data_IF_222429609187
#
_entry.id   IF_222429609187
#
_cell.length_a   1.000
_cell.length_b   1.000
_cell.length_c   1.000
_cell.angle_alpha   90.00
_cell.angle_beta   90.00
_cell.angle_gamma   90.00
#
_symmetry.space_group_name_H-M   'P 1'
#
loop_
_entity.id
_entity.type
_entity.pdbx_description
1 polymer ?
2 non-polymer ?
3 water ?
#
# COMPACT_ATOMS: atom_id res chain seq x y z
N UNK A 26 -13.40 5.36 -11.85
CA UNK A 26 -12.09 5.56 -11.22
C UNK A 26 -11.89 4.57 -10.09
N UNK A 27 -10.70 3.96 -10.02
CA UNK A 27 -10.43 2.90 -9.06
C UNK A 27 -8.97 2.86 -8.59
N UNK A 28 -8.77 3.00 -7.28
CA UNK A 28 -7.44 2.89 -6.69
C UNK A 28 -7.23 1.51 -6.13
N UNK A 29 -6.18 0.85 -6.60
CA UNK A 29 -5.92 -0.52 -6.18
C UNK A 29 -4.60 -0.60 -5.43
N UNK A 30 -4.60 -1.31 -4.29
CA UNK A 30 -3.42 -1.43 -3.46
C UNK A 30 -2.96 -2.88 -3.35
N UNK A 31 -1.74 -3.16 -3.80
CA UNK A 31 -1.23 -4.53 -3.85
C UNK A 31 -0.20 -4.83 -2.75
N UNK A 32 -0.53 -5.76 -1.86
CA UNK A 32 0.34 -6.06 -0.74
C UNK A 32 1.73 -6.47 -1.16
N UNK A 33 2.71 -6.18 -0.31
CA UNK A 33 4.08 -6.61 -0.49
C UNK A 33 4.28 -8.12 -0.51
N UNK A 34 3.45 -8.87 0.22
CA UNK A 34 3.59 -10.32 0.22
C UNK A 34 3.18 -10.91 -1.13
N UNK A 35 2.34 -10.18 -1.86
CA UNK A 35 1.95 -10.59 -3.20
C UNK A 35 3.05 -10.38 -4.25
N UNK A 36 4.14 -9.71 -3.87
CA UNK A 36 5.24 -9.50 -4.82
C UNK A 36 6.39 -10.49 -4.61
N UNK A 37 6.32 -11.28 -3.54
CA UNK A 37 7.24 -12.39 -3.38
C UNK A 37 8.51 -12.17 -2.57
N UNK A 38 9.53 -12.97 -2.90
CA UNK A 38 10.73 -13.07 -2.08
C UNK A 38 12.00 -12.66 -2.83
N UNK A 39 11.97 -12.80 -4.15
CA UNK A 39 13.14 -12.53 -4.94
C UNK A 39 12.72 -11.87 -6.24
N UNK A 40 13.66 -11.17 -6.89
CA UNK A 40 13.33 -10.53 -8.16
C UNK A 40 12.77 -11.58 -9.10
N UNK A 41 13.45 -12.73 -9.14
CA UNK A 41 13.07 -13.80 -10.04
C UNK A 41 11.57 -13.94 -10.09
N UNK A 42 10.96 -14.17 -8.92
CA UNK A 42 9.52 -14.44 -8.83
C UNK A 42 8.66 -13.18 -8.79
N UNK A 43 9.21 -12.09 -8.27
CA UNK A 43 8.52 -10.81 -8.29
C UNK A 43 8.16 -10.45 -9.73
N UNK A 44 9.12 -10.67 -10.64
CA UNK A 44 8.84 -10.50 -12.06
C UNK A 44 7.69 -11.40 -12.51
N UNK A 45 7.66 -12.63 -12.03
CA UNK A 45 6.49 -13.51 -12.21
C UNK A 45 5.18 -13.07 -11.56
N UNK A 46 5.21 -12.87 -10.26
CA UNK A 46 3.98 -12.55 -9.50
C UNK A 46 3.32 -11.31 -10.11
N UNK A 47 4.10 -10.29 -10.44
CA UNK A 47 3.51 -9.02 -10.82
C UNK A 47 2.62 -9.09 -12.07
N UNK A 48 2.78 -10.15 -12.87
CA UNK A 48 1.98 -10.26 -14.10
C UNK A 48 0.50 -10.28 -13.75
N UNK A 49 0.14 -11.08 -12.75
CA UNK A 49 -1.27 -11.28 -12.34
C UNK A 49 -2.02 -9.97 -12.06
N UNK A 50 -1.51 -9.17 -11.13
CA UNK A 50 -2.16 -7.88 -10.87
C UNK A 50 -2.26 -7.03 -12.14
N UNK A 51 -1.19 -7.04 -12.94
CA UNK A 51 -1.13 -6.19 -14.12
C UNK A 51 -2.24 -6.54 -15.10
N UNK A 52 -2.34 -7.81 -15.46
CA UNK A 52 -3.43 -8.25 -16.34
C UNK A 52 -4.80 -7.81 -15.79
N UNK A 53 -5.02 -7.98 -14.49
CA UNK A 53 -6.26 -7.50 -13.88
C UNK A 53 -6.38 -5.97 -14.05
N UNK A 54 -5.30 -5.24 -13.84
CA UNK A 54 -5.34 -3.79 -14.00
C UNK A 54 -5.62 -3.40 -15.45
N UNK A 55 -5.02 -4.13 -16.39
CA UNK A 55 -5.26 -3.88 -17.81
C UNK A 55 -6.76 -3.94 -18.10
N UNK A 56 -7.41 -5.02 -17.66
CA UNK A 56 -8.81 -5.28 -18.00
C UNK A 56 -9.80 -4.19 -17.56
N UNK A 57 -9.49 -3.51 -16.47
CA UNK A 57 -10.34 -2.43 -15.98
C UNK A 57 -10.18 -1.20 -16.87
N UNK A 58 -8.95 -0.96 -17.31
CA UNK A 58 -8.66 0.16 -18.20
C UNK A 58 -9.46 0.02 -19.48
N UNK A 59 -9.79 -1.24 -19.81
CA UNK A 59 -10.75 -1.52 -20.87
C UNK A 59 -12.23 -1.26 -20.65
N UNK A 60 -12.72 -1.64 -19.47
CA UNK A 60 -14.10 -1.36 -19.07
C UNK A 60 -14.38 0.13 -18.92
N UNK A 61 -13.36 0.95 -19.17
CA UNK A 61 -13.52 2.39 -19.15
C UNK A 61 -13.07 3.04 -17.87
N UNK A 62 -12.63 2.22 -16.92
CA UNK A 62 -12.17 2.71 -15.63
C UNK A 62 -10.78 3.36 -15.66
N UNK A 63 -10.59 4.33 -14.77
CA UNK A 63 -9.27 4.88 -14.47
C UNK A 63 -8.70 4.11 -13.28
N UNK A 64 -7.58 3.41 -13.48
CA UNK A 64 -6.95 2.67 -12.39
C UNK A 64 -5.67 3.37 -11.94
N UNK A 65 -5.72 3.90 -10.72
CA UNK A 65 -4.54 4.41 -10.04
C UNK A 65 -3.91 3.24 -9.28
N UNK A 66 -2.62 3.00 -9.50
CA UNK A 66 -2.01 1.80 -8.93
C UNK A 66 -1.02 2.08 -7.80
N UNK A 67 -1.00 1.18 -6.81
CA UNK A 67 -0.16 1.31 -5.64
C UNK A 67 0.27 -0.06 -5.12
N UNK A 68 1.20 -0.09 -4.18
CA UNK A 68 1.76 -1.35 -3.68
C UNK A 68 2.51 -1.18 -2.38
N UNK A 69 2.58 -2.26 -1.60
CA UNK A 69 3.33 -2.26 -0.37
C UNK A 69 4.74 -2.71 -0.64
N UNK A 70 5.55 -2.81 0.42
CA UNK A 70 6.96 -3.14 0.25
C UNK A 70 7.63 -3.77 1.47
N UNK A 71 6.82 -4.33 2.38
CA UNK A 71 7.33 -4.94 3.59
C UNK A 71 8.52 -5.84 3.31
N UNK A 72 8.31 -6.90 2.53
CA UNK A 72 9.40 -7.84 2.27
C UNK A 72 10.54 -7.21 1.43
N UNK A 73 10.20 -6.43 0.42
CA UNK A 73 11.22 -5.97 -0.52
C UNK A 73 12.17 -5.00 0.14
N UNK A 74 11.63 -4.11 0.98
CA UNK A 74 12.47 -3.11 1.62
C UNK A 74 13.33 -3.78 2.67
N UNK A 75 12.76 -4.73 3.39
CA UNK A 75 13.52 -5.56 4.30
C UNK A 75 14.67 -6.31 3.64
N UNK A 76 14.45 -6.90 2.48
CA UNK A 76 15.49 -7.64 1.82
C UNK A 76 16.65 -6.78 1.45
N UNK A 77 16.35 -5.54 1.13
CA UNK A 77 17.33 -4.64 0.62
C UNK A 77 18.08 -4.05 1.76
N UNK A 78 17.40 -3.83 2.85
CA UNK A 78 17.99 -3.17 4.00
C UNK A 78 18.88 -4.11 4.82
N UNK A 79 18.43 -5.34 4.96
CA UNK A 79 19.20 -6.41 5.57
C UNK A 79 20.55 -6.53 4.88
N UNK A 80 20.48 -6.99 3.64
CA UNK A 80 21.57 -7.04 2.70
C UNK A 80 22.69 -6.00 2.81
N UNK A 81 22.39 -4.77 3.20
CA UNK A 81 23.43 -3.76 3.23
C UNK A 81 24.10 -3.91 4.54
N UNK A 82 23.40 -4.65 5.37
CA UNK A 82 23.78 -4.89 6.72
C UNK A 82 24.27 -6.27 6.67
N UNK A 83 23.39 -7.10 6.19
CA UNK A 83 23.49 -8.52 6.34
C UNK A 83 24.89 -8.99 6.36
N UNK A 84 25.59 -8.72 5.30
CA UNK A 84 26.96 -9.17 5.22
C UNK A 84 27.87 -8.09 4.65
N UNK A 85 27.32 -7.29 3.76
CA UNK A 85 28.03 -6.25 3.07
C UNK A 85 28.84 -5.36 4.03
N UNK A 86 28.22 -4.93 5.13
CA UNK A 86 28.98 -4.25 6.16
C UNK A 86 29.87 -5.25 6.89
N UNK A 87 29.32 -6.44 7.16
CA UNK A 87 30.13 -7.52 7.72
C UNK A 87 31.42 -7.75 6.91
N UNK A 88 31.28 -8.12 5.65
CA UNK A 88 32.39 -8.47 4.76
C UNK A 88 33.02 -7.30 4.03
N UNK A 89 32.83 -6.08 4.53
CA UNK A 89 33.64 -4.96 4.07
C UNK A 89 33.51 -3.63 4.80
N UNK A 90 33.52 -2.55 4.04
CA UNK A 90 33.23 -1.23 4.57
C UNK A 90 32.32 -1.01 3.36
N UNK A 91 31.03 -1.18 3.57
CA UNK A 91 30.05 -0.85 2.56
C UNK A 91 29.32 0.21 3.38
N UNK A 92 28.60 1.07 2.69
CA UNK A 92 28.05 2.28 3.31
C UNK A 92 26.85 2.02 4.22
N UNK A 93 26.47 3.05 4.95
CA UNK A 93 25.36 2.99 5.85
C UNK A 93 24.10 3.40 5.11
N UNK A 94 23.18 2.45 4.95
CA UNK A 94 21.92 2.67 4.25
C UNK A 94 20.76 2.70 5.22
N UNK A 95 20.41 3.91 5.70
CA UNK A 95 19.21 4.06 6.52
C UNK A 95 17.99 3.47 5.84
N UNK A 96 16.91 3.32 6.61
CA UNK A 96 15.71 2.68 6.09
C UNK A 96 15.05 3.51 5.01
N UNK A 97 15.02 4.84 5.17
CA UNK A 97 14.48 5.71 4.12
C UNK A 97 15.09 5.37 2.77
N UNK A 98 16.42 5.30 2.72
CA UNK A 98 17.09 5.05 1.45
C UNK A 98 16.77 3.67 0.88
N UNK A 99 16.59 2.68 1.77
CA UNK A 99 16.16 1.34 1.34
C UNK A 99 14.70 1.29 0.88
N UNK A 100 13.89 2.25 1.31
CA UNK A 100 12.56 2.43 0.77
C UNK A 100 12.63 3.07 -0.61
N UNK A 101 13.64 3.92 -0.80
CA UNK A 101 13.83 4.57 -2.07
C UNK A 101 14.16 3.51 -3.11
N UNK A 102 15.08 2.62 -2.73
CA UNK A 102 15.49 1.52 -3.59
C UNK A 102 14.35 0.52 -3.77
N UNK A 103 13.53 0.35 -2.73
CA UNK A 103 12.44 -0.60 -2.83
C UNK A 103 11.43 -0.14 -3.87
N UNK A 104 11.16 1.16 -3.92
CA UNK A 104 10.22 1.72 -4.89
C UNK A 104 10.69 1.55 -6.33
N UNK A 105 11.96 1.82 -6.59
CA UNK A 105 12.49 1.71 -7.93
C UNK A 105 12.70 0.27 -8.32
N UNK A 106 12.93 -0.56 -7.32
CA UNK A 106 13.03 -1.99 -7.57
C UNK A 106 11.65 -2.49 -7.99
N UNK A 107 10.63 -2.19 -7.20
CA UNK A 107 9.30 -2.65 -7.52
C UNK A 107 8.67 -1.90 -8.70
N UNK A 108 8.89 -0.59 -8.77
CA UNK A 108 8.26 0.20 -9.81
C UNK A 108 8.70 -0.28 -11.17
N UNK A 109 9.94 -0.74 -11.25
CA UNK A 109 10.46 -1.30 -12.47
C UNK A 109 9.65 -2.51 -12.92
N UNK A 110 9.46 -3.49 -12.03
CA UNK A 110 8.70 -4.68 -12.38
C UNK A 110 7.25 -4.37 -12.74
N UNK A 111 6.60 -3.55 -11.96
CA UNK A 111 5.24 -3.12 -12.28
C UNK A 111 5.16 -2.36 -13.62
N UNK A 112 6.09 -1.43 -13.84
CA UNK A 112 6.07 -0.61 -15.05
C UNK A 112 6.14 -1.43 -16.33
N UNK A 113 7.00 -2.43 -16.36
CA UNK A 113 7.02 -3.33 -17.50
C UNK A 113 5.67 -4.04 -17.62
N UNK A 114 5.33 -4.79 -16.58
CA UNK A 114 4.21 -5.72 -16.62
C UNK A 114 2.90 -5.06 -17.01
N UNK A 115 2.62 -3.91 -16.43
CA UNK A 115 1.31 -3.30 -16.68
C UNK A 115 1.30 -2.64 -18.05
N UNK A 116 2.45 -2.10 -18.43
CA UNK A 116 2.63 -1.62 -19.80
C UNK A 116 2.41 -2.82 -20.73
N UNK A 117 3.10 -3.91 -20.44
CA UNK A 117 3.00 -5.11 -21.26
C UNK A 117 1.57 -5.59 -21.42
N UNK A 118 0.85 -5.76 -20.31
CA UNK A 118 -0.53 -6.23 -20.36
C UNK A 118 -1.44 -5.30 -21.17
N UNK A 119 -1.30 -3.99 -20.97
CA UNK A 119 -2.09 -3.03 -21.74
C UNK A 119 -1.87 -3.19 -23.24
N UNK A 120 -0.68 -3.61 -23.64
CA UNK A 120 -0.37 -3.79 -25.06
C UNK A 120 -1.01 -5.05 -25.64
N UNK A 121 -1.16 -6.10 -24.83
CA UNK A 121 -1.83 -7.32 -25.28
C UNK A 121 -3.23 -6.98 -25.76
N UNK A 122 -3.81 -5.96 -25.16
CA UNK A 122 -5.17 -5.52 -25.47
C UNK A 122 -5.12 -4.39 -26.50
N UNK A 123 -3.95 -4.20 -27.08
CA UNK A 123 -3.75 -3.10 -28.02
C UNK A 123 -4.39 -1.81 -27.54
N UNK A 124 -4.12 -1.46 -26.29
CA UNK A 124 -4.54 -0.17 -25.74
C UNK A 124 -3.34 0.77 -25.70
N UNK A 125 -3.60 2.06 -25.90
CA UNK A 125 -2.53 3.04 -25.86
C UNK A 125 -2.71 4.01 -24.69
N UNK A 126 -1.78 3.94 -23.74
CA UNK A 126 -1.83 4.72 -22.51
C UNK A 126 -0.45 4.75 -21.89
N UNK A 127 -0.06 5.88 -21.31
CA UNK A 127 1.24 5.92 -20.65
C UNK A 127 1.17 5.45 -19.19
N UNK A 128 1.87 4.36 -18.89
CA UNK A 128 2.03 3.93 -17.50
C UNK A 128 3.22 4.65 -16.87
N UNK A 129 2.97 5.28 -15.71
CA UNK A 129 3.97 6.07 -14.98
C UNK A 129 4.26 5.51 -13.58
N UNK A 130 5.49 5.68 -13.10
CA UNK A 130 5.83 5.36 -11.70
C UNK A 130 6.49 6.55 -11.06
N UNK A 131 5.77 7.23 -10.17
CA UNK A 131 6.31 8.34 -9.42
C UNK A 131 6.98 7.86 -8.13
N UNK A 132 8.26 8.14 -7.99
CA UNK A 132 8.90 8.00 -6.71
C UNK A 132 8.06 8.82 -5.71
N UNK A 133 7.71 8.23 -4.56
CA UNK A 133 6.78 8.86 -3.63
C UNK A 133 7.32 9.24 -2.24
N UNK A 134 7.23 10.51 -1.91
CA UNK A 134 7.52 10.96 -0.55
C UNK A 134 6.21 11.36 0.14
N UNK A 135 5.94 10.72 1.28
CA UNK A 135 4.71 10.94 1.99
C UNK A 135 4.94 11.89 3.15
N UNK A 136 4.17 12.97 3.14
CA UNK A 136 4.20 13.95 4.20
C UNK A 136 3.50 13.43 5.45
N UNK A 137 4.21 13.48 6.56
CA UNK A 137 3.61 13.20 7.85
C UNK A 137 3.96 14.37 8.75
N UNK A 138 3.14 14.57 9.77
CA UNK A 138 3.38 15.56 10.80
C UNK A 138 4.44 14.99 11.76
N UNK A 139 5.36 15.84 12.19
CA UNK A 139 6.50 15.40 13.01
C UNK A 139 6.10 15.18 14.47
N UNK A 140 4.95 15.71 14.85
CA UNK A 140 4.42 15.49 16.19
C UNK A 140 3.55 14.24 16.28
N UNK A 141 3.45 13.51 15.17
CA UNK A 141 2.71 12.25 15.15
C UNK A 141 3.05 11.44 16.40
N UNK A 142 2.02 11.03 17.14
CA UNK A 142 2.18 10.14 18.30
C UNK A 142 3.05 8.91 17.99
N UNK A 143 2.96 8.43 16.74
CA UNK A 143 3.58 7.18 16.34
C UNK A 143 5.07 7.13 16.62
N UNK A 144 5.76 8.26 16.48
CA UNK A 144 7.20 8.30 16.66
C UNK A 144 7.57 8.05 18.10
N UNK A 145 6.77 8.60 18.99
CA UNK A 145 7.02 8.53 20.43
C UNK A 145 6.72 7.12 20.93
N UNK A 146 6.13 6.31 20.05
CA UNK A 146 5.93 4.88 20.31
C UNK A 146 6.34 4.03 19.11
N UNK A 147 7.66 3.81 18.96
CA UNK A 147 8.25 3.08 17.83
C UNK A 147 7.69 1.67 17.67
N UNK A 148 6.64 1.54 16.86
CA UNK A 148 5.88 0.30 16.73
C UNK A 148 6.37 -0.94 15.93
N UNK A 149 6.67 -0.73 14.66
CA UNK A 149 6.94 -1.83 13.72
C UNK A 149 8.41 -2.24 13.76
N UNK A 150 8.69 -3.45 14.26
CA UNK A 150 10.04 -4.05 14.23
C UNK A 150 10.60 -4.09 12.82
N UNK A 151 11.92 -3.94 12.69
CA UNK A 151 12.56 -3.82 11.38
C UNK A 151 14.00 -4.35 11.38
N UNK A 152 14.42 -4.89 10.24
CA UNK A 152 15.81 -5.28 10.04
C UNK A 152 16.32 -6.37 10.96
N UNK A 153 17.66 -6.46 11.09
CA UNK A 153 18.38 -7.51 11.84
C UNK A 153 17.88 -7.76 13.26
N UNK A 154 17.58 -9.03 13.55
CA UNK A 154 17.13 -9.48 14.86
C UNK A 154 18.32 -9.62 15.81
N UNK A 155 19.24 -8.66 15.78
CA UNK A 155 20.43 -8.72 16.63
C UNK A 155 20.20 -8.14 18.02
N UNK A 156 21.25 -8.19 18.85
CA UNK A 156 21.14 -7.80 20.25
C UNK A 156 22.50 -7.79 20.94
N UNK A 165 24.26 -1.85 14.75
CA UNK A 165 23.07 -1.28 14.15
C UNK A 165 22.94 0.22 14.45
N UNK A 166 23.41 1.07 13.51
CA UNK A 166 23.54 2.53 13.63
C UNK A 166 22.40 3.15 14.43
N UNK A 167 22.67 4.23 15.15
CA UNK A 167 21.83 4.55 16.31
C UNK A 167 20.38 4.99 16.09
N UNK A 168 19.50 4.00 16.28
CA UNK A 168 18.06 4.19 16.30
C UNK A 168 17.56 3.64 17.63
N UNK A 169 16.25 3.42 17.73
CA UNK A 169 15.66 2.82 18.93
C UNK A 169 15.62 1.30 18.80
N UNK A 170 16.74 0.64 19.05
CA UNK A 170 16.78 -0.83 19.05
C UNK A 170 15.93 -1.37 20.20
N UNK A 171 15.29 -2.53 19.98
CA UNK A 171 14.50 -3.17 21.03
C UNK A 171 14.67 -4.69 21.01
N UNK A 180 15.57 -3.92 15.15
CA UNK A 180 15.21 -2.67 15.80
C UNK A 180 13.70 -2.42 15.73
N UNK A 181 13.32 -1.14 15.68
CA UNK A 181 11.91 -0.77 15.60
C UNK A 181 11.73 0.60 14.95
N UNK A 182 10.53 0.85 14.44
CA UNK A 182 10.23 2.10 13.74
C UNK A 182 8.76 2.45 13.76
N UNK A 183 8.46 3.75 13.76
CA UNK A 183 7.07 4.22 13.77
C UNK A 183 6.24 3.97 12.50
N UNK A 184 4.96 4.34 12.58
CA UNK A 184 4.03 4.23 11.45
C UNK A 184 3.12 5.46 11.38
N UNK A 185 3.69 6.58 10.98
CA UNK A 185 3.01 7.89 10.92
C UNK A 185 1.75 7.88 10.05
N UNK A 186 0.87 8.85 10.32
CA UNK A 186 -0.30 9.09 9.49
C UNK A 186 0.00 10.04 8.33
N UNK A 187 -0.34 9.62 7.11
CA UNK A 187 -0.07 10.30 5.84
C UNK A 187 -0.98 11.49 5.57
N UNK A 188 -0.43 12.71 5.59
CA UNK A 188 -1.21 13.93 5.34
C UNK A 188 -1.19 14.40 3.88
N UNK A 189 -0.06 14.24 3.20
CA UNK A 189 -0.05 14.31 1.73
C UNK A 189 1.25 13.91 1.08
N UNK A 190 1.49 14.41 -0.12
CA UNK A 190 2.52 13.83 -0.97
C UNK A 190 3.15 14.85 -1.89
N UNK A 191 4.45 14.74 -2.11
CA UNK A 191 5.19 15.78 -2.81
C UNK A 191 4.61 16.25 -4.15
N UNK A 192 4.05 15.36 -4.95
CA UNK A 192 3.55 15.79 -6.25
C UNK A 192 2.08 15.53 -6.52
N UNK A 193 1.30 15.33 -5.46
CA UNK A 193 -0.10 14.98 -5.60
C UNK A 193 -0.73 15.86 -6.63
N UNK A 194 -0.54 17.17 -6.48
CA UNK A 194 -1.07 18.10 -7.45
C UNK A 194 -0.82 17.63 -8.88
N UNK A 195 0.45 17.36 -9.20
CA UNK A 195 0.82 16.90 -10.53
C UNK A 195 0.38 15.47 -10.81
N UNK A 196 0.40 14.64 -9.78
CA UNK A 196 -0.05 13.27 -9.92
C UNK A 196 -1.53 13.20 -10.29
N UNK A 197 -2.37 13.94 -9.59
CA UNK A 197 -3.80 13.87 -9.89
C UNK A 197 -4.06 14.30 -11.32
N UNK A 198 -3.32 15.30 -11.79
CA UNK A 198 -3.45 15.72 -13.18
C UNK A 198 -3.09 14.63 -14.18
N UNK A 199 -1.98 13.92 -13.98
CA UNK A 199 -1.68 12.79 -14.86
C UNK A 199 -2.83 11.77 -14.87
N UNK A 200 -3.50 11.63 -13.74
CA UNK A 200 -4.67 10.75 -13.63
C UNK A 200 -5.87 11.34 -14.37
N UNK A 201 -5.91 12.67 -14.44
CA UNK A 201 -6.94 13.35 -15.21
C UNK A 201 -6.78 13.04 -16.69
N UNK A 202 -5.54 13.14 -17.17
CA UNK A 202 -5.22 12.54 -18.46
C UNK A 202 -5.51 11.06 -18.28
N UNK A 203 -5.37 10.27 -19.34
CA UNK A 203 -5.61 8.86 -19.19
C UNK A 203 -4.37 8.09 -18.77
N UNK A 204 -3.51 8.74 -18.00
CA UNK A 204 -2.26 8.08 -17.62
C UNK A 204 -2.50 7.14 -16.46
N UNK A 205 -2.10 5.88 -16.62
CA UNK A 205 -2.15 4.91 -15.54
C UNK A 205 -0.93 5.08 -14.62
N UNK A 206 -1.18 5.68 -13.45
CA UNK A 206 -0.14 6.17 -12.56
C UNK A 206 0.12 5.26 -11.35
N UNK A 207 1.38 4.88 -11.17
CA UNK A 207 1.77 4.07 -10.02
C UNK A 207 2.41 4.95 -8.97
N UNK A 208 1.80 4.97 -7.78
CA UNK A 208 2.25 5.83 -6.70
C UNK A 208 2.13 5.16 -5.33
N UNK A 209 2.65 5.84 -4.32
CA UNK A 209 2.58 5.35 -2.94
C UNK A 209 3.25 4.00 -2.75
N UNK A 210 4.34 3.78 -3.50
CA UNK A 210 5.10 2.53 -3.37
C UNK A 210 5.56 2.35 -1.94
N UNK A 211 5.21 1.21 -1.34
CA UNK A 211 5.55 0.93 0.04
C UNK A 211 5.01 2.00 0.99
N UNK A 212 4.04 2.76 0.50
CA UNK A 212 3.45 3.82 1.30
C UNK A 212 4.17 5.16 1.22
N UNK A 213 5.20 5.22 0.38
CA UNK A 213 5.97 6.44 0.24
C UNK A 213 6.98 6.56 1.36
N UNK A 214 8.01 7.38 1.15
CA UNK A 214 9.04 7.59 2.14
C UNK A 214 8.57 8.63 3.14
N UNK A 215 8.54 8.26 4.42
CA UNK A 215 8.17 9.19 5.50
C UNK A 215 8.94 10.50 5.39
N UNK A 216 8.23 11.62 5.21
CA UNK A 216 8.86 12.92 5.06
C UNK A 216 8.19 13.99 5.91
N UNK A 217 8.93 14.55 6.86
CA UNK A 217 8.39 15.65 7.65
C UNK A 217 8.73 17.03 7.07
N UNK A 218 8.05 18.06 7.55
CA UNK A 218 8.33 19.43 7.13
C UNK A 218 8.81 20.24 8.31
N UNK A 219 10.02 20.78 8.21
CA UNK A 219 10.60 21.57 9.28
C UNK A 219 11.15 22.89 8.76
N UNK A 220 10.42 23.96 9.06
CA UNK A 220 10.76 25.32 8.62
C UNK A 220 10.72 25.42 7.11
N UNK A 221 9.59 25.00 6.53
CA UNK A 221 9.41 25.01 5.08
C UNK A 221 10.45 24.15 4.35
N UNK A 222 11.14 23.29 5.10
CA UNK A 222 12.12 22.36 4.53
C UNK A 222 11.69 20.89 4.71
N UNK A 223 11.84 20.09 3.66
CA UNK A 223 11.52 18.66 3.73
C UNK A 223 12.67 17.89 4.36
N UNK A 224 12.37 16.77 4.98
CA UNK A 224 13.36 15.92 5.62
C UNK A 224 12.84 14.50 5.70
N UNK A 225 13.27 13.65 4.78
CA UNK A 225 12.96 12.24 4.85
C UNK A 225 13.41 11.72 6.20
N UNK A 226 12.55 10.95 6.86
CA UNK A 226 12.92 10.29 8.11
C UNK A 226 12.74 8.78 8.03
N UNK A 227 13.26 8.07 9.04
CA UNK A 227 13.21 6.62 9.05
C UNK A 227 11.94 6.13 9.73
N UNK A 228 11.40 5.05 9.21
CA UNK A 228 10.10 4.57 9.62
C UNK A 228 9.31 4.18 8.40
N UNK A 229 8.08 3.74 8.62
CA UNK A 229 7.23 3.30 7.53
C UNK A 229 5.87 3.98 7.58
N UNK A 230 5.13 3.81 6.51
CA UNK A 230 3.80 4.32 6.40
C UNK A 230 3.02 3.17 5.85
N UNK A 231 1.89 2.87 6.49
CA UNK A 231 1.04 1.78 6.08
C UNK A 231 0.51 2.09 4.68
N UNK A 232 0.81 1.21 3.73
CA UNK A 232 0.45 1.42 2.33
C UNK A 232 -1.06 1.56 2.13
N UNK A 233 -1.86 0.86 2.95
CA UNK A 233 -3.32 1.00 2.82
C UNK A 233 -3.78 2.43 3.19
N UNK A 234 -3.34 2.95 4.33
CA UNK A 234 -3.54 4.35 4.69
C UNK A 234 -3.06 5.26 3.56
N UNK A 235 -1.85 5.01 3.08
CA UNK A 235 -1.24 5.89 2.09
C UNK A 235 -2.14 5.92 0.89
N UNK A 236 -2.47 4.75 0.38
CA UNK A 236 -3.22 4.67 -0.86
C UNK A 236 -4.65 5.14 -0.71
N UNK A 237 -5.14 5.13 0.54
CA UNK A 237 -6.47 5.64 0.82
C UNK A 237 -6.45 7.19 0.81
N UNK A 238 -5.38 7.78 1.31
CA UNK A 238 -5.21 9.24 1.23
C UNK A 238 -5.13 9.71 -0.22
N UNK A 239 -4.38 8.95 -1.01
CA UNK A 239 -4.27 9.16 -2.44
C UNK A 239 -5.60 8.94 -3.15
N UNK A 240 -6.27 7.84 -2.81
CA UNK A 240 -7.61 7.54 -3.35
C UNK A 240 -8.53 8.72 -3.17
N UNK A 241 -8.35 9.42 -2.05
CA UNK A 241 -9.18 10.58 -1.76
C UNK A 241 -8.79 11.81 -2.59
N UNK A 242 -7.50 12.14 -2.60
CA UNK A 242 -6.99 13.29 -3.36
C UNK A 242 -7.31 13.23 -4.85
N UNK A 243 -7.27 12.03 -5.43
CA UNK A 243 -7.69 11.84 -6.82
C UNK A 243 -9.21 11.69 -6.89
N UNK A 244 -9.81 11.45 -5.73
CA UNK A 244 -11.26 11.36 -5.63
C UNK A 244 -11.89 10.30 -6.54
N UNK A 245 -11.32 9.09 -6.49
CA UNK A 245 -11.89 7.96 -7.21
C UNK A 245 -13.16 7.51 -6.52
N UNK A 246 -13.81 6.52 -7.12
CA UNK A 246 -15.04 5.97 -6.58
C UNK A 246 -14.68 4.82 -5.65
N UNK A 247 -13.99 3.84 -6.21
CA UNK A 247 -13.63 2.63 -5.49
C UNK A 247 -12.17 2.63 -5.02
N UNK A 248 -11.96 2.04 -3.85
CA UNK A 248 -10.66 1.78 -3.28
C UNK A 248 -10.59 0.27 -3.01
N UNK A 249 -9.84 -0.47 -3.82
CA UNK A 249 -9.71 -1.91 -3.61
C UNK A 249 -8.42 -2.29 -2.92
N UNK A 250 -8.54 -3.02 -1.82
CA UNK A 250 -7.41 -3.48 -1.04
C UNK A 250 -7.22 -4.98 -1.27
N UNK A 251 -6.14 -5.34 -1.96
CA UNK A 251 -5.90 -6.74 -2.32
C UNK A 251 -5.22 -7.44 -1.19
N UNK A 252 -5.73 -8.63 -0.88
CA UNK A 252 -5.37 -9.30 0.35
C UNK A 252 -5.79 -10.74 0.19
N UNK A 253 -5.22 -11.64 0.99
CA UNK A 253 -5.34 -13.07 0.75
C UNK A 253 -6.61 -13.70 1.31
N UNK A 254 -7.71 -12.94 1.35
CA UNK A 254 -8.97 -13.48 1.86
C UNK A 254 -10.13 -13.22 0.92
N UNK A 255 -11.08 -14.14 0.89
CA UNK A 255 -12.30 -13.97 0.11
C UNK A 255 -13.27 -12.97 0.76
N UNK A 256 -13.34 -13.02 2.10
CA UNK A 256 -14.12 -12.06 2.89
C UNK A 256 -13.40 -11.75 4.19
N UNK A 257 -13.66 -10.59 4.77
CA UNK A 257 -13.22 -10.37 6.13
C UNK A 257 -14.26 -10.98 7.06
N UNK A 258 -13.82 -11.81 7.98
CA UNK A 258 -14.73 -12.51 8.88
C UNK A 258 -14.81 -11.83 10.25
N UNK A 259 -15.93 -12.06 10.93
CA UNK A 259 -16.03 -11.70 12.33
C UNK A 259 -16.27 -12.98 13.15
N UNK A 260 -15.80 -12.98 14.40
CA UNK A 260 -15.96 -14.15 15.26
C UNK A 260 -15.32 -15.39 14.68
N UNK A 261 -14.19 -15.25 14.01
CA UNK A 261 -13.58 -16.41 13.37
C UNK A 261 -13.42 -17.59 14.35
N UNK A 262 -13.43 -18.80 13.81
CA UNK A 262 -13.37 -20.00 14.64
C UNK A 262 -14.20 -19.85 15.91
N UNK A 263 -15.41 -19.34 15.70
CA UNK A 263 -16.45 -19.28 16.73
C UNK A 263 -17.78 -19.60 16.06
N UNK A 264 -18.74 -20.08 16.85
CA UNK A 264 -20.12 -20.38 16.44
C UNK A 264 -20.78 -19.26 15.62
N UNK A 265 -20.62 -18.03 16.07
CA UNK A 265 -21.24 -16.92 15.36
C UNK A 265 -20.40 -16.41 14.20
N UNK A 266 -19.31 -17.10 13.88
CA UNK A 266 -18.47 -16.73 12.75
C UNK A 266 -19.35 -16.31 11.59
N UNK A 267 -19.02 -15.19 10.95
CA UNK A 267 -19.77 -14.68 9.82
C UNK A 267 -18.87 -13.92 8.87
N UNK A 268 -19.18 -14.05 7.58
CA UNK A 268 -18.50 -13.34 6.51
C UNK A 268 -19.21 -12.03 6.21
N UNK A 269 -18.46 -10.94 6.16
CA UNK A 269 -19.05 -9.65 5.82
C UNK A 269 -19.09 -9.48 4.30
N UNK A 270 -20.25 -9.10 3.77
CA UNK A 270 -20.42 -8.91 2.33
C UNK A 270 -20.49 -7.42 2.05
N UNK A 271 -21.56 -6.79 2.51
CA UNK A 271 -21.57 -5.34 2.62
C UNK A 271 -21.45 -5.02 4.11
N UNK A 272 -21.28 -3.74 4.43
CA UNK A 272 -21.11 -3.33 5.82
C UNK A 272 -20.88 -1.84 5.80
N UNK A 273 -20.71 -1.23 6.93
CA UNK A 273 -20.56 0.21 7.03
C UNK A 273 -19.72 0.56 8.26
N UNK A 274 -19.43 1.84 8.38
CA UNK A 274 -18.51 2.37 9.38
C UNK A 274 -19.06 2.12 10.76
N UNK A 275 -20.34 2.44 10.94
CA UNK A 275 -21.04 2.22 12.21
C UNK A 275 -20.77 0.82 12.76
N UNK A 276 -20.97 -0.21 11.94
CA UNK A 276 -20.75 -1.59 12.40
C UNK A 276 -19.27 -1.91 12.61
N UNK A 277 -18.44 -1.49 11.64
CA UNK A 277 -17.00 -1.71 11.74
C UNK A 277 -16.47 -1.15 13.03
N UNK A 278 -17.02 -0.01 13.45
CA UNK A 278 -16.62 0.56 14.74
C UNK A 278 -16.89 -0.34 15.96
N UNK A 279 -18.05 -0.99 15.97
CA UNK A 279 -18.34 -1.99 17.00
C UNK A 279 -17.44 -3.21 16.87
N UNK A 280 -17.39 -3.77 15.66
CA UNK A 280 -16.52 -4.90 15.42
C UNK A 280 -15.10 -4.61 15.92
N UNK A 281 -14.65 -3.38 15.70
CA UNK A 281 -13.32 -2.95 16.12
C UNK A 281 -13.24 -2.84 17.65
N UNK A 282 -14.33 -2.37 18.27
CA UNK A 282 -14.42 -2.33 19.72
C UNK A 282 -14.17 -3.70 20.35
N UNK A 283 -14.68 -4.74 19.69
CA UNK A 283 -14.57 -6.07 20.25
C UNK A 283 -13.43 -6.83 19.63
N UNK A 284 -12.47 -6.10 19.08
CA UNK A 284 -11.23 -6.68 18.60
C UNK A 284 -11.46 -7.77 17.57
N UNK A 285 -12.42 -7.54 16.67
CA UNK A 285 -12.69 -8.49 15.63
C UNK A 285 -11.49 -8.73 14.71
N UNK A 286 -10.55 -7.78 14.66
CA UNK A 286 -9.55 -7.78 13.59
C UNK A 286 -8.08 -7.82 14.00
N UNK A 287 -7.30 -8.60 13.26
CA UNK A 287 -5.88 -8.71 13.52
C UNK A 287 -5.22 -7.33 13.45
N UNK A 288 -4.71 -6.89 14.58
CA UNK A 288 -3.98 -5.64 14.69
C UNK A 288 -2.76 -5.68 13.75
N UNK A 289 -2.86 -4.99 12.62
CA UNK A 289 -1.83 -5.11 11.60
C UNK A 289 -2.35 -5.69 10.29
N UNK A 290 -2.74 -6.97 10.34
CA UNK A 290 -3.20 -7.65 9.13
C UNK A 290 -4.45 -7.00 8.56
N UNK A 291 -5.54 -7.04 9.32
CA UNK A 291 -6.82 -6.58 8.80
C UNK A 291 -7.21 -5.19 9.32
N UNK A 292 -6.87 -4.91 10.57
CA UNK A 292 -7.31 -3.69 11.22
C UNK A 292 -6.99 -2.44 10.40
N UNK A 293 -5.71 -2.24 10.05
CA UNK A 293 -5.28 -1.07 9.27
C UNK A 293 -5.98 -0.99 7.93
N UNK A 294 -6.25 -2.12 7.29
CA UNK A 294 -6.93 -2.14 5.99
C UNK A 294 -8.38 -1.70 6.17
N UNK A 295 -9.01 -2.21 7.22
CA UNK A 295 -10.35 -1.84 7.56
C UNK A 295 -10.42 -0.35 7.83
N UNK A 296 -9.60 0.11 8.77
CA UNK A 296 -9.59 1.51 9.15
C UNK A 296 -9.35 2.42 7.95
N UNK A 297 -8.33 2.11 7.17
CA UNK A 297 -8.06 2.85 5.93
C UNK A 297 -9.25 2.82 4.97
N UNK A 298 -9.96 1.70 4.91
CA UNK A 298 -11.12 1.61 4.05
C UNK A 298 -12.24 2.52 4.57
N UNK A 299 -12.32 2.63 5.89
CA UNK A 299 -13.31 3.49 6.53
C UNK A 299 -12.97 4.95 6.25
N UNK A 300 -11.71 5.32 6.46
CA UNK A 300 -11.27 6.68 6.27
C UNK A 300 -11.61 7.24 4.90
N UNK A 301 -11.73 6.35 3.92
CA UNK A 301 -11.98 6.77 2.54
C UNK A 301 -13.46 6.94 2.22
N UNK A 302 -14.28 5.95 2.60
CA UNK A 302 -15.73 6.01 2.31
C UNK A 302 -16.49 6.93 3.26
N UNK A 303 -15.91 7.24 4.41
CA UNK A 303 -16.61 7.97 5.46
C UNK A 303 -17.17 9.31 4.96
N UNK A 304 -18.50 9.44 5.04
CA UNK A 304 -19.20 10.65 4.60
C UNK A 304 -19.17 10.84 3.10
N UNK A 305 -19.25 9.74 2.37
CA UNK A 305 -19.22 9.79 0.91
C UNK A 305 -20.07 8.67 0.34
N UNK A 306 -21.39 8.87 0.33
CA UNK A 306 -22.34 7.89 -0.19
C UNK A 306 -22.00 7.43 -1.62
N UNK A 307 -21.20 8.21 -2.32
CA UNK A 307 -20.85 7.90 -3.71
C UNK A 307 -19.62 6.99 -3.93
N UNK A 308 -19.15 6.34 -2.87
CA UNK A 308 -17.90 5.58 -2.93
C UNK A 308 -17.87 4.37 -2.01
N UNK A 309 -17.21 3.31 -2.46
CA UNK A 309 -17.08 2.10 -1.66
C UNK A 309 -15.62 1.68 -1.52
N UNK A 310 -15.38 0.64 -0.72
CA UNK A 310 -14.04 0.09 -0.57
C UNK A 310 -14.16 -1.41 -0.57
N UNK A 311 -13.32 -2.07 -1.37
CA UNK A 311 -13.46 -3.51 -1.49
C UNK A 311 -12.22 -4.19 -0.96
N UNK A 312 -12.41 -5.11 -0.03
CA UNK A 312 -11.32 -5.93 0.48
C UNK A 312 -11.46 -7.36 -0.02
N UNK A 313 -10.88 -7.65 -1.17
CA UNK A 313 -10.97 -8.99 -1.75
C UNK A 313 -9.60 -9.54 -2.17
N UNK A 314 -9.59 -10.82 -2.58
CA UNK A 314 -8.37 -11.49 -2.99
C UNK A 314 -8.05 -11.24 -4.46
N UNK A 315 -6.81 -11.52 -4.84
CA UNK A 315 -6.36 -11.40 -6.22
C UNK A 315 -7.03 -12.22 -7.32
N UNK A 316 -7.26 -13.50 -7.03
CA UNK A 316 -7.90 -14.41 -7.97
C UNK A 316 -9.33 -13.92 -8.25
N UNK A 317 -9.99 -13.41 -7.22
CA UNK A 317 -11.43 -13.18 -7.31
C UNK A 317 -11.82 -11.72 -7.26
N UNK A 318 -11.03 -10.87 -7.90
CA UNK A 318 -11.19 -9.43 -7.76
C UNK A 318 -12.12 -8.81 -8.80
N UNK A 319 -12.25 -9.43 -9.96
CA UNK A 319 -13.25 -8.97 -10.93
C UNK A 319 -14.65 -9.36 -10.44
N UNK A 320 -14.77 -10.57 -9.88
CA UNK A 320 -16.00 -10.96 -9.21
C UNK A 320 -16.30 -9.95 -8.12
N UNK A 321 -15.26 -9.61 -7.36
CA UNK A 321 -15.39 -8.79 -6.17
C UNK A 321 -16.03 -7.45 -6.49
N UNK A 322 -15.71 -6.92 -7.67
CA UNK A 322 -16.24 -5.64 -8.10
C UNK A 322 -17.72 -5.70 -8.44
N UNK A 323 -18.29 -6.90 -8.31
CA UNK A 323 -19.70 -7.10 -8.58
C UNK A 323 -20.41 -7.87 -7.46
N UNK A 324 -20.03 -7.57 -6.23
CA UNK A 324 -20.68 -8.14 -5.06
C UNK A 324 -20.45 -9.63 -4.89
N UNK A 325 -20.02 -10.29 -5.94
CA UNK A 325 -19.90 -11.75 -5.95
C UNK A 325 -18.81 -12.28 -5.02
N UNK A 326 -17.87 -11.43 -4.64
CA UNK A 326 -16.88 -11.84 -3.63
C UNK A 326 -16.40 -10.65 -2.81
N UNK A 327 -15.59 -10.92 -1.80
CA UNK A 327 -15.01 -9.87 -1.00
C UNK A 327 -16.01 -9.06 -0.18
N UNK A 328 -15.48 -8.10 0.58
CA UNK A 328 -16.27 -7.36 1.55
C UNK A 328 -16.32 -5.90 1.16
N UNK A 329 -17.52 -5.43 0.78
CA UNK A 329 -17.69 -4.03 0.43
C UNK A 329 -17.89 -3.18 1.68
N UNK A 330 -17.21 -2.04 1.75
CA UNK A 330 -17.31 -1.13 2.89
C UNK A 330 -17.90 0.20 2.46
N UNK A 331 -18.87 0.69 3.23
CA UNK A 331 -19.55 1.94 2.86
C UNK A 331 -19.69 2.91 4.02
N UNK A 332 -20.01 4.16 3.69
CA UNK A 332 -20.16 5.21 4.71
C UNK A 332 -21.08 4.75 5.83
#
# INVERSE_FOLDING_TARGET
>A
MGHHHHHHHHHHSSGHIDDDDKHMSRIVIALGGNALGDNPSQQKELVKIPAAKIAALIQEGHEVIVGHGNGPQVGMIFNAFADAKKANEKTALVPFAEAGGMSQGYIGYHMLTAISNELKKLNIQKDVLYFLTQTIVDANDPAFKNPTKPVGPFYSSKEIAEANNPNSVIVEDAGRGFRKVVASPIPVDFIGIDAIKQNVNNGCVCIVGGGGGIPTIIQDNQYIGVDGVIDKDFALAKIADAVNADIFVVLTAVDYVYVDFNKPTQKALKTVDVKALNNFINQDQFAKGSMLPKIKAAMGFVNGHPNRSAIIADLSKVEDALKGLSGTKIIA
#
